data_IF_919221573072
#
_entry.id   IF_919221573072
#
_cell.length_a   1.000
_cell.length_b   1.000
_cell.length_c   1.000
_cell.angle_alpha   90.00
_cell.angle_beta   90.00
_cell.angle_gamma   90.00
#
_symmetry.space_group_name_H-M   'P 1'
#
loop_
_entity.id
_entity.type
_entity.pdbx_description
1 polymer ?
#
# COMPACT_ATOMS: atom_id res chain seq x y z
N UNK A 1 2.98 -11.10 9.65
CA UNK A 1 2.01 -12.18 9.81
C UNK A 1 1.61 -12.57 8.21
N UNK A 2 1.26 -13.45 7.86
CA UNK A 2 0.63 -13.71 6.16
C UNK A 2 -0.91 -14.08 6.68
N UNK A 3 -1.49 -13.35 5.50
CA UNK A 3 -2.79 -13.38 5.55
C UNK A 3 -3.30 -14.29 4.37
N UNK A 4 -4.49 -14.63 4.41
CA UNK A 4 -5.32 -14.95 3.19
C UNK A 4 -5.42 -13.83 2.10
N UNK A 5 -6.03 -14.36 0.93
CA UNK A 5 -5.98 -13.11 0.09
C UNK A 5 -7.27 -11.97 0.28
N UNK A 6 -8.21 -12.71 0.74
CA UNK A 6 -9.69 -12.17 1.31
C UNK A 6 -9.10 -11.44 2.50
N UNK A 7 -8.61 -11.70 3.61
CA UNK A 7 -7.95 -11.34 4.50
C UNK A 7 -7.10 -10.30 4.59
N UNK A 8 -6.30 -10.25 3.72
CA UNK A 8 -5.30 -9.16 2.88
C UNK A 8 -6.28 -7.63 2.49
N UNK A 9 -7.23 -8.21 1.69
CA UNK A 9 -8.20 -7.01 1.20
C UNK A 9 -9.05 -6.41 2.32
N UNK A 10 -9.43 -7.11 3.29
CA UNK A 10 -10.29 -6.50 3.78
C UNK A 10 -9.41 -5.67 5.17
N UNK A 11 -8.49 -5.87 5.57
CA UNK A 11 -7.29 -5.68 6.18
C UNK A 11 -6.86 -4.07 4.94
N UNK A 12 -6.79 -3.87 3.79
CA UNK A 12 -6.19 -2.84 3.07
C UNK A 12 -7.71 -1.86 3.05
N UNK A 13 -8.80 -2.52 3.21
CA UNK A 13 -10.56 -1.55 2.65
C UNK A 13 -10.49 -0.75 4.36
N UNK A 14 -9.64 -1.29 5.20
CA UNK A 14 -10.16 -0.24 6.18
C UNK A 14 -9.16 -0.22 7.06
N UNK A 15 -7.95 0.36 6.48
CA UNK A 15 -6.19 0.25 7.01
C UNK A 15 -5.07 0.92 6.01
N UNK A 16 -4.09 1.81 6.46
CA UNK A 16 -3.66 1.98 5.43
C UNK A 16 -2.25 0.87 6.43
N UNK A 17 -1.52 -0.52 5.47
CA UNK A 17 -1.25 -1.18 5.73
C UNK A 17 0.35 -1.76 5.09
N UNK A 18 1.71 -1.61 6.06
CA UNK A 18 2.65 -1.79 5.55
C UNK A 18 2.71 -3.58 5.46
N UNK A 19 3.67 -3.65 3.88
CA UNK A 19 3.47 -4.97 3.45
C UNK A 19 5.01 -4.95 3.16
N UNK A 20 5.41 -6.46 3.01
CA UNK A 20 7.03 -6.58 2.38
C UNK A 20 6.47 -8.08 2.00
N UNK A 21 7.11 -8.03 0.90
CA UNK A 21 7.04 -9.15 -0.43
C UNK A 21 8.13 -9.28 -1.49
N UNK A 22 8.47 -10.20 -1.77
CA UNK A 22 9.72 -10.53 -2.74
C UNK A 22 8.94 -9.91 -4.44
N UNK A 23 10.58 -9.15 -4.66
CA UNK A 23 10.37 -8.08 -5.95
C UNK A 23 10.16 -9.40 -6.90
N UNK A 24 9.35 -9.20 -7.97
CA UNK A 24 8.87 -9.64 -9.28
C UNK A 24 10.26 -9.86 -10.45
N UNK A 25 10.70 -8.48 -10.21
CA UNK A 25 12.21 -8.79 -10.89
C UNK A 25 12.70 -8.50 -10.03
N UNK A 26 14.01 -8.91 -9.17
CA UNK A 26 14.72 -8.55 -7.61
C UNK A 26 16.06 -7.65 -8.50
N UNK A 27 16.43 -6.43 -7.56
CA UNK A 27 17.50 -5.68 -7.68
C UNK A 27 18.38 -6.23 -6.54
N UNK A 28 20.12 -6.08 -7.39
CA UNK A 28 21.16 -6.61 -6.87
C UNK A 28 21.26 -6.01 -5.23
N UNK A 29 21.13 -7.26 -4.55
CA UNK A 29 21.47 -6.43 -3.33
C UNK A 29 19.93 -6.49 -2.15
N UNK A 30 18.89 -6.79 -3.33
CA UNK A 30 17.65 -6.31 -2.39
C UNK A 30 16.54 -6.87 -3.36
N UNK A 31 16.06 -7.92 -2.62
CA UNK A 31 15.28 -9.33 -2.99
C UNK A 31 13.70 -8.90 -2.53
N UNK A 32 12.92 -8.01 -1.85
CA UNK A 32 12.29 -7.82 -1.13
C UNK A 32 12.05 -6.50 -1.94
N UNK A 33 10.85 -5.90 -1.30
CA UNK A 33 9.82 -4.67 -0.97
C UNK A 33 9.02 -4.63 -0.20
N UNK A 34 9.66 -3.04 0.64
CA UNK A 34 8.61 -2.45 1.54
C UNK A 34 7.49 -1.93 0.89
N UNK A 35 5.92 -1.39 1.27
CA UNK A 35 5.10 -0.60 0.56
C UNK A 35 4.67 -0.34 1.57
N UNK A 36 4.08 1.10 1.77
CA UNK A 36 2.56 1.61 2.69
C UNK A 36 1.65 1.29 1.86
N UNK A 37 0.31 0.73 1.89
CA UNK A 37 -0.74 0.62 0.67
C UNK A 37 -2.09 0.91 1.52
N UNK A 38 -3.01 1.34 0.40
CA UNK A 38 -4.56 1.07 1.44
C UNK A 38 -5.06 0.96 0.51
N UNK A 39 -6.52 0.77 0.41
CA UNK A 39 -7.88 0.56 -0.23
C UNK A 39 -9.02 1.20 0.60
N UNK A 40 -8.82 1.79 1.85
CA UNK A 40 -9.97 2.32 2.28
C UNK A 40 -10.34 3.60 1.79
N UNK A 41 -11.39 4.04 0.94
CA UNK A 41 -11.77 4.80 0.09
C UNK A 41 -12.17 5.86 0.86
N UNK A 42 -12.74 5.85 2.09
CA UNK A 42 -12.90 7.13 3.16
C UNK A 42 -12.05 7.88 3.23
N UNK A 43 -10.65 7.38 3.20
CA UNK A 43 -9.39 8.27 3.50
C UNK A 43 -8.97 8.00 1.90
N UNK A 44 -8.98 7.42 0.84
CA UNK A 44 -8.42 8.16 -0.44
C UNK A 44 -9.29 9.17 -0.80
N UNK A 45 -10.82 9.18 -0.92
CA UNK A 45 -11.67 10.29 -1.19
C UNK A 45 -12.18 11.47 -0.52
N UNK A 46 -11.26 11.18 0.45
CA UNK A 46 -11.18 12.41 1.60
C UNK A 46 -10.72 13.88 0.76
N UNK A 47 -10.74 14.79 0.49
CA UNK A 47 -10.76 16.05 0.30
C UNK A 47 -8.77 16.07 1.00
N UNK A 48 -8.23 15.39 2.01
CA UNK A 48 -7.06 15.48 2.43
C UNK A 48 -6.18 14.11 1.52
N UNK A 49 -6.85 12.96 1.30
CA UNK A 49 -6.50 11.90 0.77
C UNK A 49 -6.47 12.56 -0.75
N UNK A 50 -6.87 13.00 -1.32
CA UNK A 50 -6.78 13.32 -2.87
C UNK A 50 -5.99 14.06 -3.40
N UNK A 51 -5.28 15.56 -2.04
CA UNK A 51 -4.43 16.17 -2.10
C UNK A 51 -3.08 15.81 -1.97
N UNK A 52 -2.98 14.80 -0.52
CA UNK A 52 -1.76 14.53 0.15
C UNK A 52 -1.00 13.09 -0.80
N UNK A 53 -2.34 12.62 -1.01
CA UNK A 53 -2.42 11.04 -1.85
C UNK A 53 -1.84 11.14 -3.02
N UNK A 54 -2.83 12.08 -3.84
CA UNK A 54 -2.87 12.24 -4.91
C UNK A 54 -3.74 10.94 -5.27
N UNK A 55 -4.55 10.54 -4.93
CA UNK A 55 -5.29 9.46 -4.97
C UNK A 55 -6.15 9.95 -6.67
N UNK A 56 -6.55 8.63 -7.42
CA UNK A 56 -7.63 8.76 -8.32
C UNK A 56 -8.14 7.60 -8.69
N UNK A 57 -8.96 7.55 -9.43
CA UNK A 57 -9.75 5.93 -9.48
C UNK A 57 -8.81 5.28 -10.44
N UNK A 58 -9.21 4.24 -10.11
CA UNK A 58 -8.35 2.87 -11.38
C UNK A 58 -8.50 3.04 -12.41
N UNK A 59 -7.42 2.93 -13.07
CA UNK A 59 -7.79 3.33 -15.06
C UNK A 59 -8.42 2.08 -15.77
N UNK A 60 -9.69 2.31 -15.65
CA UNK A 60 -10.58 1.19 -16.37
C UNK A 60 -10.64 -0.15 -15.85
N UNK A 61 -11.17 -1.23 -16.81
CA UNK A 61 -11.38 -2.65 -16.04
C UNK A 61 -10.10 -3.28 -16.50
N UNK A 62 -9.56 -4.06 -15.77
CA UNK A 62 -8.54 -4.96 -16.10
C UNK A 62 -8.73 -6.33 -17.17
N UNK A 63 -7.88 -6.78 -17.97
CA UNK A 63 -7.89 -7.77 -18.75
C UNK A 63 -8.21 -8.99 -18.11
N UNK A 64 -7.69 -9.39 -17.08
CA UNK A 64 -8.09 -10.67 -16.05
C UNK A 64 -8.69 -10.30 -14.86
N UNK A 65 -8.85 -11.39 -14.27
CA UNK A 65 -8.97 -11.22 -12.90
C UNK A 65 -8.04 -11.40 -11.68
N UNK A 66 -8.17 -10.24 -11.16
CA UNK A 66 -6.47 -10.50 -10.47
C UNK A 66 -6.73 -11.52 -9.33
N UNK A 67 -8.29 -11.77 -8.47
CA UNK A 67 -8.49 -12.83 -7.49
C UNK A 67 -8.15 -14.30 -7.82
N UNK A 68 -8.20 -14.56 -9.32
CA UNK A 68 -8.24 -15.85 -9.82
C UNK A 68 -6.83 -15.90 -9.91
N UNK A 69 -5.91 -14.83 -9.87
CA UNK A 69 -4.44 -14.80 -9.91
C UNK A 69 -3.44 -14.60 -8.55
N UNK A 70 -4.29 -14.82 -7.65
CA UNK A 70 -3.88 -14.70 -6.11
C UNK A 70 -3.04 -13.81 -6.12
N UNK A 71 -3.64 -12.19 -6.92
CA UNK A 71 -3.40 -11.06 -6.78
C UNK A 71 -3.99 -10.19 -5.69
N UNK A 72 -3.71 -8.98 -5.24
CA UNK A 72 -4.33 -7.85 -4.50
C UNK A 72 -4.38 -6.62 -5.58
N UNK A 73 -5.27 -6.14 -6.31
CA UNK A 73 -5.23 -4.48 -6.33
C UNK A 73 -5.04 -3.92 -5.01
N UNK A 74 -3.77 -2.81 -5.09
CA UNK A 74 -4.06 -1.43 -3.81
C UNK A 74 -3.15 -0.25 -4.42
N UNK A 75 -3.40 0.88 -3.61
CA UNK A 75 -2.69 2.15 -3.92
C UNK A 75 -1.44 2.05 -2.95
N UNK A 76 -0.50 2.16 -3.88
CA UNK A 76 0.62 2.27 -3.08
C UNK A 76 1.42 3.99 -2.74
N UNK A 77 1.19 4.09 -1.42
CA UNK A 77 1.25 5.45 -1.10
C UNK A 77 2.45 6.42 -1.27
N UNK A 78 3.36 5.91 -1.57
CA UNK A 78 4.68 6.17 -2.29
C UNK A 78 4.96 6.49 -3.76
N UNK A 79 4.53 5.45 -3.70
CA UNK A 79 4.81 5.82 -5.49
C UNK A 79 3.28 6.27 -6.21
N UNK A 80 1.99 6.68 -5.42
CA UNK A 80 0.95 7.13 -6.37
C UNK A 80 0.28 6.52 -7.27
N UNK A 81 0.27 4.95 -6.94
CA UNK A 81 -0.07 4.51 -8.01
C UNK A 81 -0.80 2.94 -7.50
N UNK A 82 -1.99 2.08 -8.82
CA UNK A 82 -2.27 1.30 -8.29
C UNK A 82 -1.24 0.25 -8.50
N UNK A 83 -0.77 -0.95 -7.86
CA UNK A 83 0.01 -1.69 -7.69
C UNK A 83 -0.56 -3.29 -7.85
N UNK A 84 -0.22 -4.31 -8.29
CA UNK A 84 -0.46 -5.29 -7.89
C UNK A 84 0.46 -6.68 -7.15
N UNK A 85 -0.03 -6.78 -6.41
CA UNK A 85 0.96 -8.16 -5.09
C UNK A 85 0.34 -9.35 -4.85
N UNK A 86 1.03 -9.90 -4.70
CA UNK A 86 1.32 -11.35 -4.74
C UNK A 86 0.44 -11.62 -3.37
N UNK A 87 -0.69 -11.97 -3.32
CA UNK A 87 -1.23 -12.37 -1.58
C UNK A 87 -0.46 -13.45 -0.64
N UNK A 88 -0.06 -14.35 -1.12
CA UNK A 88 0.53 -15.71 -0.73
C UNK A 88 1.75 -15.24 0.12
N UNK A 89 2.69 -14.09 -0.56
CA UNK A 89 3.90 -14.04 -0.80
C UNK A 89 4.57 -12.84 0.28
N UNK A 90 3.00 -12.05 0.93
CA UNK A 90 3.17 -10.95 1.64
C UNK A 90 2.94 -11.37 2.60
N UNK A 91 3.62 -10.51 4.01
CA UNK A 91 4.45 -10.38 4.89
C UNK A 91 3.65 -8.97 5.35
N UNK A 92 2.31 -9.00 5.86
CA UNK A 92 1.74 -7.89 6.84
C UNK A 92 2.97 -7.43 7.78
N UNK A 93 3.62 -5.82 7.87
CA UNK A 93 4.43 -5.80 8.76
C UNK A 93 3.74 -4.82 9.86
N UNK A 94 3.14 -3.88 9.60
CA UNK A 94 2.63 -2.68 10.58
C UNK A 94 1.06 -2.18 10.20
N UNK A 95 0.40 -2.71 10.86
CA UNK A 95 -1.35 -1.70 10.71
C UNK A 95 -1.35 -0.25 11.05
N UNK A 96 -1.59 0.79 10.57
CA UNK A 96 -1.97 1.67 11.04
C UNK A 96 -3.83 2.06 10.47
N UNK A 97 -4.35 2.40 11.46
CA UNK A 97 -5.49 2.93 11.49
C UNK A 97 -6.22 3.62 10.86
N UNK A 98 -6.96 3.69 9.78
CA UNK A 98 -7.66 4.85 8.57
C UNK A 98 -9.13 5.24 9.13
N UNK A 99 -9.84 4.55 9.89
CA UNK A 99 -11.34 5.11 10.64
C UNK A 99 -11.17 4.81 12.62
N UNK A 100 -10.89 6.11 12.98
CA UNK A 100 -11.10 7.84 12.88
C UNK A 100 -9.54 7.51 11.55
N UNK A 101 -9.58 8.74 11.27
CA UNK A 101 -8.57 9.09 10.25
C UNK A 101 -7.02 9.57 10.44
N UNK A 102 -7.40 9.95 11.89
CA UNK A 102 -6.51 10.96 12.81
C UNK A 102 -5.29 10.54 13.12
N UNK A 103 -5.09 8.75 13.08
CA UNK A 103 -3.74 7.97 13.57
C UNK A 103 -2.93 8.15 12.30
N UNK A 104 -3.50 7.82 11.03
CA UNK A 104 -3.18 8.02 9.92
C UNK A 104 -2.37 9.33 9.69
N UNK A 105 -3.04 10.59 9.55
CA UNK A 105 -2.93 11.69 9.11
C UNK A 105 -1.89 12.33 10.09
N UNK A 106 -1.62 11.65 11.35
CA UNK A 106 -0.94 12.06 12.43
C UNK A 106 0.84 11.56 11.73
N UNK A 107 0.37 10.19 11.70
CA UNK A 107 1.64 9.67 11.20
C UNK A 107 2.19 10.00 9.79
N UNK A 108 1.23 10.35 8.53
CA UNK A 108 1.87 10.66 7.40
C UNK A 108 2.54 12.11 7.67
N UNK A 109 1.93 13.05 8.41
CA UNK A 109 2.71 14.31 8.95
C UNK A 109 4.01 14.46 9.55
N UNK A 110 4.26 13.79 10.40
CA UNK A 110 5.05 13.58 11.10
C UNK A 110 6.23 12.96 10.42
N UNK A 111 6.08 11.87 9.53
CA UNK A 111 6.81 10.82 9.15
C UNK A 111 7.00 11.09 7.40
N UNK A 112 6.00 10.57 7.27
CA UNK A 112 5.83 10.48 5.59
C UNK A 112 6.23 11.52 4.60
N UNK A 113 5.33 12.57 4.84
CA UNK A 113 5.55 14.26 4.61
C UNK A 113 6.78 14.81 4.62
N UNK A 114 7.51 14.35 6.04
CA UNK A 114 9.28 14.35 6.06
C UNK A 114 10.46 13.97 5.08
N UNK A 115 10.08 13.02 4.60
CA UNK A 115 10.89 11.59 4.14
C UNK A 115 11.07 12.47 2.62
N UNK A 116 12.38 12.64 2.89
CA UNK A 116 13.28 12.82 1.19
C UNK A 116 12.79 11.79 0.48
N UNK A 117 13.09 11.62 -0.91
CA UNK A 117 12.83 10.57 -1.98
C UNK A 117 14.00 9.46 -1.28
N UNK A 118 15.49 9.76 -0.97
CA UNK A 118 16.22 9.13 -0.28
C UNK A 118 15.83 7.64 0.77
N UNK A 119 14.92 8.60 1.83
CA UNK A 119 14.22 7.85 3.28
C UNK A 119 12.94 7.35 2.21
N UNK A 120 12.61 7.59 1.42
CA UNK A 120 11.49 6.64 0.87
C UNK A 120 11.87 5.66 0.27
N UNK A 121 12.98 5.83 -0.18
CA UNK A 121 13.47 4.48 -0.93
C UNK A 121 14.05 3.59 -0.09
N UNK A 122 14.51 4.21 0.98
CA UNK A 122 15.75 3.35 1.98
C UNK A 122 14.17 2.54 2.97
N UNK A 123 13.22 3.21 2.82
CA UNK A 123 12.36 2.68 3.80
C UNK A 123 11.48 1.16 2.56
N UNK A 124 11.50 1.67 1.09
CA UNK A 124 11.06 0.70 0.42
C UNK A 124 12.08 -0.46 0.09
N UNK A 125 13.34 -0.68 0.52
CA UNK A 125 14.23 -1.34 0.69
C UNK A 125 14.69 -2.36 1.54
N UNK A 126 13.70 -2.37 3.19
CA UNK A 126 13.99 -3.07 4.17
C UNK A 126 13.27 -3.93 3.98
#
# INVERSE_FOLDING_TARGET
>A
MKLSQGGLINLLNSNAVELKFNRRRPLPGNLSRRMLATNDTNLLMSPQGKIALNWHGAPGRLKFSPEEKGLVMTWDIFMQSYRLIPAESVDVVSVIKTTPSDEFWIYFNQVLAKMSPSDKEQFMRQ
#
